data_IF_714522363758
#
_entry.id   IF_714522363758
#
_cell.length_a   1.000
_cell.length_b   1.000
_cell.length_c   1.000
_cell.angle_alpha   90.00
_cell.angle_beta   90.00
_cell.angle_gamma   90.00
#
_symmetry.space_group_name_H-M   'P 1'
#
loop_
_entity.id
_entity.type
_entity.pdbx_description
1 polymer ?
#
# COMPACT_ATOMS: atom_id res chain seq x y z
N UNK A 1 19.20 25.59 -12.69
CA UNK A 1 19.36 25.47 -10.87
C UNK A 1 17.99 25.80 -10.91
N UNK A 2 17.15 26.62 -11.22
CA UNK A 2 15.51 26.80 -10.83
C UNK A 2 14.39 25.36 -11.00
N UNK A 3 14.97 24.43 -11.98
CA UNK A 3 14.40 23.08 -12.39
C UNK A 3 14.50 22.26 -11.41
N UNK A 4 15.78 22.13 -10.83
CA UNK A 4 16.30 20.86 -9.41
C UNK A 4 15.76 21.27 -8.21
N UNK A 5 16.16 23.13 -8.08
CA UNK A 5 15.34 23.43 -6.58
C UNK A 5 13.80 22.93 -6.63
N UNK A 6 13.25 23.08 -7.69
CA UNK A 6 11.88 22.70 -7.66
C UNK A 6 11.60 21.40 -7.59
N UNK A 7 11.79 20.78 -8.09
CA UNK A 7 12.13 19.07 -8.06
C UNK A 7 11.93 18.64 -6.54
N UNK A 8 13.38 19.47 -6.12
CA UNK A 8 13.33 19.09 -4.62
C UNK A 8 12.39 19.42 -3.40
N UNK A 9 11.66 20.25 -3.65
CA UNK A 9 10.75 20.90 -3.03
C UNK A 9 9.70 19.88 -3.14
N UNK A 10 9.11 19.72 -4.23
CA UNK A 10 8.25 18.68 -4.53
C UNK A 10 8.24 17.38 -4.16
N UNK A 11 9.57 16.88 -4.06
CA UNK A 11 9.40 15.79 -3.76
C UNK A 11 9.52 15.71 -1.90
N UNK A 12 9.78 16.61 -1.53
CA UNK A 12 9.67 17.53 0.13
C UNK A 12 8.40 17.56 0.69
N UNK A 13 7.54 17.87 -0.40
CA UNK A 13 5.97 18.29 -0.55
C UNK A 13 4.94 17.10 -0.44
N UNK A 14 5.85 16.19 -0.95
CA UNK A 14 5.29 15.00 -0.96
C UNK A 14 5.03 13.94 -0.17
N UNK A 15 6.95 14.24 0.64
CA UNK A 15 7.06 13.20 1.59
C UNK A 15 6.28 13.62 2.83
N UNK A 16 6.36 15.03 2.96
CA UNK A 16 5.24 15.82 3.76
C UNK A 16 3.86 15.35 4.30
N UNK A 17 3.35 15.38 2.69
CA UNK A 17 1.74 15.02 2.46
C UNK A 17 1.83 13.48 2.88
N UNK A 18 2.52 12.72 2.58
CA UNK A 18 2.72 10.81 2.61
C UNK A 18 3.03 11.28 3.84
N UNK A 19 3.54 12.00 5.02
CA UNK A 19 3.73 11.14 6.57
C UNK A 19 2.38 11.77 6.94
N UNK A 20 1.83 12.85 6.69
CA UNK A 20 0.76 13.79 7.61
C UNK A 20 -0.25 12.69 7.02
N UNK A 21 -0.67 11.99 5.80
CA UNK A 21 -1.91 11.16 5.40
C UNK A 21 -1.70 9.58 6.26
N UNK A 22 -0.26 9.54 6.55
CA UNK A 22 0.14 8.13 6.99
C UNK A 22 -0.03 8.47 8.68
N UNK A 23 -0.94 9.28 9.37
CA UNK A 23 -0.56 10.22 10.73
C UNK A 23 -2.22 10.09 10.85
N UNK A 24 -3.18 9.92 10.10
CA UNK A 24 -4.60 10.18 9.89
C UNK A 24 -5.06 9.09 11.04
N UNK A 25 -4.34 8.38 11.58
CA UNK A 25 -4.66 7.38 12.79
C UNK A 25 -5.03 8.24 14.09
N UNK A 26 -6.02 8.38 14.86
CA UNK A 26 -5.88 9.25 16.10
C UNK A 26 -4.80 9.45 17.60
N UNK A 27 -4.45 8.29 17.41
CA UNK A 27 -3.53 7.89 18.16
C UNK A 27 -2.23 8.17 18.43
N UNK A 28 -1.65 8.00 17.14
CA UNK A 28 -0.54 8.68 16.25
C UNK A 28 -0.19 9.90 15.97
N UNK A 29 -1.15 10.76 15.65
CA UNK A 29 -1.47 11.80 14.87
C UNK A 29 -0.86 12.87 16.09
N UNK A 30 -1.31 12.37 17.31
CA UNK A 30 -0.60 13.56 18.42
C UNK A 30 0.91 13.30 18.78
N UNK A 31 1.42 12.57 18.86
CA UNK A 31 2.92 12.79 19.11
C UNK A 31 3.82 13.24 17.73
N UNK A 32 3.45 13.04 16.78
CA UNK A 32 3.90 13.63 15.59
C UNK A 32 3.90 14.91 15.14
N UNK A 33 3.04 15.76 15.39
CA UNK A 33 2.19 16.87 14.85
C UNK A 33 2.99 18.29 16.20
N UNK A 34 3.40 17.19 17.46
CA UNK A 34 3.96 18.52 18.07
C UNK A 34 5.26 18.82 18.03
N UNK A 35 6.09 17.09 17.92
CA UNK A 35 7.48 16.87 17.03
C UNK A 35 8.03 17.70 16.01
N UNK A 36 7.09 17.73 15.01
CA UNK A 36 6.71 18.95 13.79
C UNK A 36 7.05 20.25 13.75
N UNK A 37 5.95 20.20 14.87
CA UNK A 37 5.78 22.54 14.70
C UNK A 37 6.51 23.00 15.55
N UNK A 38 7.47 22.37 16.70
CA UNK A 38 8.31 22.46 17.52
C UNK A 38 9.53 22.74 17.16
N UNK A 39 9.97 21.95 16.30
CA UNK A 39 11.17 22.19 15.17
C UNK A 39 11.25 22.99 13.86
N UNK A 40 10.22 22.98 13.80
CA UNK A 40 9.72 24.32 12.77
C UNK A 40 9.79 25.69 13.35
N UNK A 41 9.52 25.75 14.74
CA UNK A 41 9.38 27.37 15.63
C UNK A 41 11.06 26.87 16.44
N UNK A 42 11.59 26.02 16.07
CA UNK A 42 12.78 26.15 17.16
C UNK A 42 14.02 26.80 16.16
N UNK A 43 13.65 26.64 14.43
CA UNK A 43 14.76 26.91 13.64
C UNK A 43 14.24 28.38 13.02
N UNK A 44 12.75 28.99 13.71
CA UNK A 44 12.59 30.49 13.70
C UNK A 44 13.33 31.20 14.69
N UNK A 45 13.53 30.46 15.95
CA UNK A 45 13.35 31.18 16.59
C UNK A 45 15.22 32.03 17.02
N UNK A 46 16.28 30.75 16.19
CA UNK A 46 17.32 30.89 16.53
C UNK A 46 17.67 31.84 15.36
N UNK A 47 16.84 32.05 14.49
CA UNK A 47 17.52 33.73 13.61
C UNK A 47 17.00 34.48 13.65
N UNK A 48 16.44 34.91 15.07
CA UNK A 48 16.07 35.92 15.68
C UNK A 48 16.56 36.04 16.72
N UNK A 49 16.99 35.49 17.52
CA UNK A 49 17.57 35.66 19.32
C UNK A 49 18.96 35.91 19.49
N UNK A 50 20.05 36.43 18.60
CA UNK A 50 21.29 36.81 18.47
C UNK A 50 21.31 37.84 19.43
N UNK A 51 20.68 38.30 19.96
CA UNK A 51 21.08 39.01 21.30
C UNK A 51 20.61 39.48 22.67
N UNK A 52 19.59 38.53 22.96
CA UNK A 52 19.43 38.96 24.58
C UNK A 52 19.65 37.33 25.20
N UNK A 53 20.80 37.27 26.10
CA UNK A 53 21.02 36.26 26.96
C UNK A 53 20.96 34.72 27.05
N UNK A 54 22.28 34.50 26.42
CA UNK A 54 22.75 33.12 26.03
C UNK A 54 22.60 32.18 26.98
N UNK A 55 22.82 32.29 28.84
CA UNK A 55 22.43 31.27 29.51
C UNK A 55 21.25 31.15 29.68
N UNK A 56 20.04 31.80 29.59
CA UNK A 56 19.07 31.70 30.11
C UNK A 56 18.25 30.86 28.46
N UNK A 57 18.93 31.15 27.25
CA UNK A 57 18.57 30.10 25.60
C UNK A 57 18.96 28.78 26.12
N UNK A 58 20.56 29.21 26.47
CA UNK A 58 20.99 27.36 26.77
C UNK A 58 20.24 26.29 27.50
N UNK A 59 19.59 26.74 28.81
CA UNK A 59 19.08 26.40 29.70
C UNK A 59 17.52 26.08 29.28
N UNK A 60 16.89 26.95 28.48
CA UNK A 60 15.75 26.89 27.65
C UNK A 60 15.31 25.66 26.39
N UNK A 61 16.89 25.67 26.28
CA UNK A 61 17.16 24.39 24.82
C UNK A 61 17.99 23.11 25.26
N UNK A 62 18.16 22.95 26.34
CA UNK A 62 18.78 22.10 27.35
C UNK A 62 17.25 21.23 27.57
N UNK A 63 16.69 22.05 28.51
CA UNK A 63 14.87 21.74 28.78
C UNK A 63 14.12 20.98 27.42
N UNK A 64 14.47 21.90 26.60
CA UNK A 64 13.32 21.01 25.39
C UNK A 64 13.78 20.04 24.95
N UNK A 65 15.80 20.09 24.87
CA UNK A 65 15.97 18.84 24.24
C UNK A 65 15.96 17.15 25.33
N UNK A 66 15.99 17.67 26.49
CA UNK A 66 16.05 16.29 27.15
C UNK A 66 14.06 16.15 27.55
N UNK A 67 13.24 17.03 27.25
CA UNK A 67 11.79 16.85 27.32
C UNK A 67 11.71 15.82 25.43
N UNK A 68 12.15 16.17 24.80
CA UNK A 68 12.40 15.84 23.45
C UNK A 68 13.00 14.22 23.56
N UNK A 69 13.84 14.15 24.03
CA UNK A 69 14.30 12.77 24.26
C UNK A 69 13.69 11.72 25.45
N UNK A 70 12.83 12.84 26.64
CA UNK A 70 11.61 11.99 27.22
C UNK A 70 10.67 11.23 25.94
N UNK A 71 10.58 12.28 25.53
CA UNK A 71 9.08 12.11 24.30
C UNK A 71 9.55 10.87 23.24
N UNK A 72 10.62 10.91 22.72
CA UNK A 72 11.02 10.28 22.12
C UNK A 72 11.27 8.44 22.80
N UNK A 73 12.01 8.38 23.72
CA UNK A 73 12.04 7.03 24.42
C UNK A 73 10.11 7.05 25.46
N UNK A 74 9.41 7.40 25.63
CA UNK A 74 7.89 7.37 25.29
C UNK A 74 7.52 6.79 24.43
N UNK A 75 7.76 7.01 23.29
CA UNK A 75 7.09 6.99 22.00
C UNK A 75 7.98 5.00 21.64
N UNK A 76 8.89 4.45 21.84
CA UNK A 76 9.66 4.15 21.35
C UNK A 76 9.18 2.83 22.26
N UNK A 77 8.84 3.13 23.98
CA UNK A 77 8.31 2.19 24.74
C UNK A 77 6.71 1.64 24.34
N UNK A 78 6.30 2.97 23.69
CA UNK A 78 4.35 2.45 23.51
C UNK A 78 4.77 1.65 22.01
N UNK A 79 5.80 2.41 20.90
CA UNK A 79 6.00 1.25 19.42
C UNK A 79 6.60 -0.21 20.17
N UNK A 80 6.80 -0.22 21.29
CA UNK A 80 7.71 -1.82 21.31
C UNK A 80 6.65 -2.21 21.35
N UNK A 81 5.54 -1.54 22.74
CA UNK A 81 4.39 -2.34 23.66
C UNK A 81 3.39 -2.70 22.46
N UNK A 82 3.03 -1.35 21.38
CA UNK A 82 2.48 -1.53 20.20
C UNK A 82 2.25 -2.77 19.47
N UNK A 83 4.23 -2.57 18.87
CA UNK A 83 4.70 -4.13 17.63
C UNK A 83 4.47 -5.57 18.92
N UNK A 84 4.65 -5.24 20.44
CA UNK A 84 4.51 -6.83 20.68
C UNK A 84 2.94 -6.72 21.20
N UNK A 85 2.66 -6.23 21.27
CA UNK A 85 0.86 -6.49 21.20
C UNK A 85 0.08 -7.18 19.58
N UNK A 86 0.73 -6.24 18.79
CA UNK A 86 0.19 -6.53 17.26
C UNK A 86 1.30 -7.50 17.21
N UNK A 87 1.73 -8.52 17.39
CA UNK A 87 2.14 -9.75 16.65
C UNK A 87 0.90 -10.34 15.98
N UNK A 88 0.69 -9.76 14.89
CA UNK A 88 -0.42 -10.26 14.17
C UNK A 88 -0.77 -11.81 14.04
N UNK A 89 -1.83 -12.10 14.83
CA UNK A 89 -1.53 -13.93 14.95
C UNK A 89 -2.45 -14.33 13.77
N UNK A 90 -2.86 -13.67 12.91
CA UNK A 90 -3.89 -14.23 12.19
C UNK A 90 -3.30 -14.87 11.10
N UNK A 91 -3.43 -15.94 10.06
CA UNK A 91 -3.07 -16.53 9.04
C UNK A 91 -2.29 -15.38 8.27
N UNK A 92 -1.00 -16.60 7.86
CA UNK A 92 -0.50 -15.40 6.87
C UNK A 92 -0.91 -15.22 5.86
N UNK A 93 -1.71 -15.87 5.27
CA UNK A 93 -2.59 -15.34 4.27
C UNK A 93 -3.11 -13.79 4.06
N UNK A 94 -3.85 -13.54 5.54
CA UNK A 94 -4.77 -12.75 5.79
C UNK A 94 -3.75 -11.46 6.19
N UNK A 95 -2.57 -11.04 5.53
CA UNK A 95 -2.08 -10.21 5.77
C UNK A 95 -2.29 -9.14 5.32
N UNK A 96 -2.74 -7.89 5.84
CA UNK A 96 -3.40 -7.09 4.94
C UNK A 96 -1.91 -5.64 4.68
N UNK A 97 -2.20 -5.46 3.16
CA UNK A 97 -1.26 -4.25 2.64
C UNK A 97 -2.07 -3.43 2.22
N UNK A 98 -2.26 -2.13 2.53
CA UNK A 98 -2.75 -1.15 1.59
C UNK A 98 -2.00 0.39 2.17
N UNK A 99 -2.69 1.20 1.99
CA UNK A 99 -2.04 2.76 2.42
C UNK A 99 -1.72 2.84 3.57
N UNK A 100 -2.40 2.13 4.29
CA UNK A 100 -2.72 2.43 6.20
C UNK A 100 -1.75 1.42 6.55
N UNK A 101 -1.36 0.36 6.01
CA UNK A 101 -1.17 -1.36 6.42
C UNK A 101 0.15 -1.38 5.57
N UNK A 102 1.43 -0.71 5.54
CA UNK A 102 2.64 -1.26 4.22
C UNK A 102 3.40 -2.19 4.51
N UNK A 103 3.91 -2.65 4.19
CA UNK A 103 4.46 -3.68 3.82
C UNK A 103 5.75 -3.87 4.91
N UNK A 104 6.40 -4.68 5.93
CA UNK A 104 7.27 -4.38 6.78
C UNK A 104 8.90 -4.22 5.66
N UNK A 105 9.57 -3.83 6.40
CA UNK A 105 10.66 -3.56 5.64
C UNK A 105 11.51 -4.72 5.52
N UNK A 106 12.22 -4.93 3.83
CA UNK A 106 12.32 -6.48 3.99
C UNK A 106 11.75 -7.59 4.14
N UNK A 107 10.64 -7.31 4.10
CA UNK A 107 10.20 -8.62 3.78
C UNK A 107 10.40 -9.30 2.41
N UNK A 108 10.63 -10.24 2.00
CA UNK A 108 10.51 -11.18 0.92
C UNK A 108 9.73 -12.59 1.12
N UNK A 109 8.66 -12.86 -0.32
CA UNK A 109 8.31 -14.10 0.43
C UNK A 109 8.52 -15.50 -0.30
N UNK A 110 8.41 -16.48 0.32
CA UNK A 110 9.21 -17.89 -0.53
C UNK A 110 8.65 -17.93 -1.75
N UNK A 111 9.47 -17.66 -3.05
CA UNK A 111 8.25 -17.32 -4.01
C UNK A 111 8.66 -19.14 -4.69
N UNK A 112 7.32 -19.24 -5.76
CA UNK A 112 7.55 -20.26 -6.75
C UNK A 112 7.16 -19.61 -8.23
N UNK A 113 7.39 -20.63 -9.23
CA UNK A 113 7.18 -19.70 -10.26
C UNK A 113 6.19 -20.53 -11.44
N UNK A 114 5.29 -19.37 -11.60
CA UNK A 114 4.19 -19.48 -12.41
C UNK A 114 4.17 -19.86 -13.79
N UNK A 115 4.89 -19.72 -14.17
CA UNK A 115 5.79 -19.48 -15.58
C UNK A 115 7.14 -19.42 -15.72
N UNK A 116 7.83 -18.79 -16.83
CA UNK A 116 8.74 -18.13 -17.38
C UNK A 116 9.24 -16.89 -17.05
N UNK A 117 7.82 -15.92 -16.32
CA UNK A 117 8.26 -14.52 -16.28
C UNK A 117 7.46 -14.09 -14.71
N UNK A 118 6.53 -15.34 -14.39
CA UNK A 118 6.11 -14.71 -13.22
C UNK A 118 6.67 -15.68 -12.11
N UNK A 119 5.88 -15.35 -10.95
CA UNK A 119 6.32 -15.49 -9.31
C UNK A 119 5.03 -15.28 -8.69
N UNK A 120 5.02 -16.20 -7.29
CA UNK A 120 3.61 -15.99 -6.86
C UNK A 120 4.70 -16.65 -5.75
N UNK A 121 4.14 -16.21 -4.46
CA UNK A 121 4.45 -17.14 -3.01
C UNK A 121 3.89 -18.63 -3.21
N UNK A 122 5.32 -19.15 -2.93
CA UNK A 122 5.02 -20.67 -2.98
C UNK A 122 4.09 -21.67 -2.38
N UNK A 123 3.15 -21.08 -1.42
CA UNK A 123 1.96 -21.35 -0.79
C UNK A 123 0.54 -21.61 -1.58
N UNK A 124 1.04 -20.66 -2.82
CA UNK A 124 -0.25 -19.85 -3.10
C UNK A 124 -0.31 -20.55 -5.17
N UNK A 125 1.02 -21.29 -5.20
CA UNK A 125 0.99 -21.58 -6.33
C UNK A 125 -0.34 -22.91 -6.91
N UNK A 126 -0.22 -23.97 -6.14
CA UNK A 126 -1.10 -25.40 -6.28
C UNK A 126 -2.61 -24.49 -6.10
N UNK A 127 -3.22 -23.89 -5.02
CA UNK A 127 -4.49 -23.12 -5.36
C UNK A 127 -4.48 -22.48 -6.41
N UNK A 128 -3.64 -21.66 -7.49
CA UNK A 128 -3.72 -20.74 -8.39
C UNK A 128 -3.52 -21.31 -9.57
N UNK A 129 -3.24 -22.58 -9.67
CA UNK A 129 -3.11 -23.15 -10.55
C UNK A 129 -4.05 -24.62 -10.70
N UNK A 130 -5.16 -24.99 -9.61
CA UNK A 130 -6.13 -25.63 -9.35
C UNK A 130 -7.44 -24.84 -10.42
N UNK A 131 -7.46 -23.17 -9.85
CA UNK A 131 -7.88 -22.80 -10.44
C UNK A 131 -8.31 -22.18 -11.82
N UNK A 132 -6.77 -21.80 -12.43
CA UNK A 132 -6.98 -21.89 -13.93
C UNK A 132 -6.67 -22.99 -14.58
N UNK A 133 -7.16 -24.12 -14.22
CA UNK A 133 -7.18 -25.83 -14.22
C UNK A 133 -8.75 -25.96 -14.73
N UNK A 134 -9.41 -25.58 -13.53
CA UNK A 134 -11.17 -25.69 -13.53
C UNK A 134 -11.09 -24.73 -15.00
N UNK A 135 -11.20 -23.41 -14.78
CA UNK A 135 -11.26 -22.37 -15.63
C UNK A 135 -11.33 -22.89 -17.29
N UNK A 136 -9.68 -23.69 -17.20
CA UNK A 136 -9.70 -24.44 -18.66
C UNK A 136 -10.70 -25.49 -19.03
N UNK A 137 -10.59 -26.43 -18.03
CA UNK A 137 -11.53 -27.22 -18.14
C UNK A 137 -13.33 -27.15 -18.71
N UNK A 138 -13.56 -26.12 -18.38
CA UNK A 138 -14.79 -25.69 -18.60
C UNK A 138 -15.09 -24.51 -19.82
N UNK A 139 -13.81 -24.15 -20.26
CA UNK A 139 -13.44 -23.49 -21.66
C UNK A 139 -13.33 -22.17 -21.83
N UNK A 140 -12.84 -21.49 -20.28
CA UNK A 140 -12.72 -20.17 -20.15
C UNK A 140 -11.23 -19.80 -20.38
N UNK A 141 -10.92 -18.96 -21.47
CA UNK A 141 -9.40 -18.63 -21.52
C UNK A 141 -8.54 -17.70 -20.53
N UNK A 142 -7.76 -17.81 -19.14
CA UNK A 142 -7.26 -17.54 -18.27
C UNK A 142 -5.76 -17.40 -18.42
N UNK A 143 -4.88 -16.18 -18.45
CA UNK A 143 -3.81 -16.10 -18.24
C UNK A 143 -3.26 -14.71 -17.05
N UNK A 144 -2.21 -15.40 -16.47
CA UNK A 144 -1.71 -14.51 -15.20
C UNK A 144 -0.78 -13.37 -16.29
N UNK A 145 -1.41 -12.17 -16.24
CA UNK A 145 -0.17 -10.94 -17.13
C UNK A 145 0.65 -10.42 -15.73
N UNK A 146 0.37 -10.37 -14.99
CA UNK A 146 1.50 -10.12 -13.47
C UNK A 146 1.30 -10.87 -12.22
N UNK A 147 2.10 -10.92 -11.23
CA UNK A 147 1.95 -11.66 -10.24
C UNK A 147 3.24 -10.78 -9.10
N UNK A 148 3.98 -11.64 -8.51
CA UNK A 148 4.87 -10.57 -7.65
C UNK A 148 5.42 -9.75 -8.29
N UNK A 149 6.18 -8.58 -7.58
CA UNK A 149 6.23 -7.34 -7.89
C UNK A 149 7.19 -7.22 -6.64
N UNK A 150 8.57 -6.88 -6.84
CA UNK A 150 8.96 -6.14 -5.50
C UNK A 150 8.73 -5.26 -5.53
N UNK A 151 9.24 -4.13 -4.30
CA UNK A 151 9.18 -2.85 -3.71
C UNK A 151 10.07 -2.10 -4.85
N UNK A 152 11.01 -2.34 -5.11
CA UNK A 152 11.63 -1.79 -6.37
C UNK A 152 11.46 -1.53 -7.23
N UNK A 153 10.54 -2.56 -8.07
CA UNK A 153 9.72 -2.30 -9.27
C UNK A 153 8.62 -2.09 -9.41
N UNK A 154 7.88 -1.96 -8.28
CA UNK A 154 6.23 -0.97 -7.68
C UNK A 154 6.89 0.26 -8.08
N UNK A 155 8.42 0.48 -7.34
CA UNK A 155 8.20 2.03 -7.30
C UNK A 155 8.45 2.38 -8.80
N UNK A 156 9.43 1.43 -10.00
CA UNK A 156 9.99 1.83 -11.22
C UNK A 156 8.40 2.27 -11.84
N UNK A 157 6.91 1.53 -11.42
CA UNK A 157 5.96 1.56 -12.31
C UNK A 157 5.39 2.51 -12.06
N UNK A 158 5.24 2.71 -10.82
CA UNK A 158 4.47 4.43 -9.91
C UNK A 158 5.06 5.23 -10.67
N UNK A 159 6.49 5.70 -10.61
CA UNK A 159 7.10 6.33 -11.31
C UNK A 159 7.13 6.99 -12.87
N UNK A 160 7.42 5.84 -13.44
CA UNK A 160 6.73 5.53 -15.24
C UNK A 160 5.47 6.25 -15.37
N UNK A 161 4.15 5.89 -14.45
CA UNK A 161 2.90 6.42 -14.86
C UNK A 161 2.82 7.50 -14.26
N UNK A 162 3.26 8.13 -13.33
CA UNK A 162 3.24 9.71 -12.99
C UNK A 162 3.84 10.46 -13.99
N UNK A 163 5.16 10.24 -14.22
CA UNK A 163 5.73 10.78 -15.39
C UNK A 163 4.80 10.74 -16.99
N UNK A 164 4.08 9.88 -16.97
CA UNK A 164 3.01 9.63 -18.11
C UNK A 164 2.41 10.87 -18.02
N UNK A 165 1.35 11.49 -16.79
CA UNK A 165 0.51 12.18 -16.55
C UNK A 165 0.99 13.47 -16.27
N UNK A 166 2.97 14.16 -16.02
CA UNK A 166 3.52 15.19 -15.63
C UNK A 166 3.09 15.43 -17.33
N UNK A 167 3.84 14.34 -18.36
CA UNK A 167 3.74 14.61 -19.87
C UNK A 167 2.26 15.12 -20.49
N UNK A 168 1.26 15.01 -20.18
CA UNK A 168 0.15 15.11 -20.07
C UNK A 168 -0.69 16.94 -19.42
N UNK A 169 0.36 17.07 -19.43
CA UNK A 169 0.09 18.51 -18.50
C UNK A 169 -0.01 18.50 -16.91
N UNK A 170 0.04 17.43 -15.99
CA UNK A 170 -0.29 17.57 -14.29
C UNK A 170 0.91 18.25 -13.92
N UNK A 171 0.83 18.74 -12.84
CA UNK A 171 2.08 18.99 -11.53
C UNK A 171 2.29 17.33 -11.31
N UNK A 172 3.69 17.13 -10.75
CA UNK A 172 3.99 16.48 -9.61
C UNK A 172 3.32 16.00 -8.62
N UNK A 173 2.49 16.63 -7.95
CA UNK A 173 1.60 16.17 -6.98
C UNK A 173 -0.06 15.50 -7.51
N UNK A 174 -0.32 16.23 -8.60
CA UNK A 174 -1.48 15.90 -9.51
C UNK A 174 -1.21 14.47 -9.68
N UNK A 175 0.09 14.36 -10.80
CA UNK A 175 0.31 12.85 -11.22
C UNK A 175 0.51 11.98 -10.52
N UNK A 176 0.64 12.20 -9.42
CA UNK A 176 1.06 11.02 -8.07
C UNK A 176 -0.04 10.59 -7.52
N UNK A 177 -1.23 11.73 -7.27
CA UNK A 177 -2.75 11.29 -7.14
C UNK A 177 -3.09 10.99 -7.84
N UNK A 178 -3.47 10.94 -8.69
CA UNK A 178 -3.30 10.29 -10.17
C UNK A 178 -3.63 9.17 -10.72
N UNK A 179 -1.99 8.68 -10.37
CA UNK A 179 -1.31 7.13 -10.12
C UNK A 179 -1.59 6.29 -8.95
N UNK A 180 -2.04 7.03 -7.80
CA UNK A 180 -2.07 6.23 -6.55
C UNK A 180 -3.71 5.67 -6.63
N UNK A 181 -3.98 5.78 -7.55
CA UNK A 181 -5.66 5.39 -7.75
C UNK A 181 -6.10 4.29 -8.28
N UNK A 182 -4.79 3.46 -9.05
CA UNK A 182 -5.03 2.43 -10.05
C UNK A 182 -3.29 1.70 -9.70
N UNK A 183 -2.37 2.40 -9.16
CA UNK A 183 -0.89 2.24 -8.90
C UNK A 183 -0.90 2.18 -7.52
N UNK A 184 -0.61 1.79 -6.05
CA UNK A 184 -0.01 1.44 -5.01
C UNK A 184 1.07 1.94 -4.94
N UNK A 185 1.30 2.87 -3.71
CA UNK A 185 2.19 3.64 -3.32
C UNK A 185 3.47 2.77 -3.24
N UNK A 186 5.01 2.75 -3.55
CA UNK A 186 5.90 1.81 -3.14
C UNK A 186 5.89 1.47 -1.93
N UNK A 187 5.93 0.23 -1.24
CA UNK A 187 5.65 -0.64 0.18
C UNK A 187 4.32 -0.69 -0.07
N UNK A 188 2.85 -0.22 -0.78
CA UNK A 188 1.81 -0.10 -0.22
C UNK A 188 0.79 -1.54 -1.19
N UNK A 189 1.83 -2.02 -1.79
CA UNK A 189 1.26 -2.82 -3.12
C UNK A 189 1.19 -4.44 -2.61
N UNK A 190 -0.08 -5.03 -2.37
CA UNK A 190 -0.41 -6.20 -2.16
C UNK A 190 0.58 -7.32 -3.07
N UNK A 191 1.29 -6.80 -4.39
CA UNK A 191 2.01 -7.72 -5.20
C UNK A 191 3.54 -8.20 -4.85
N UNK A 192 3.90 -7.13 -3.85
CA UNK A 192 5.08 -7.53 -2.94
C UNK A 192 4.78 -8.47 -1.73
N UNK A 193 3.83 -9.15 -1.75
CA UNK A 193 3.47 -10.21 -0.78
C UNK A 193 3.40 -11.25 -1.29
N UNK A 194 3.48 -11.15 -2.64
CA UNK A 194 3.64 -12.83 -3.32
C UNK A 194 1.82 -13.42 -3.12
N UNK A 195 0.96 -12.64 -2.75
CA UNK A 195 -0.54 -13.16 -2.42
C UNK A 195 -1.28 -12.80 -3.72
N UNK A 196 -0.85 -11.38 -4.67
CA UNK A 196 -1.58 -11.38 -5.38
C UNK A 196 -0.92 -10.95 -7.21
N UNK A 197 -2.14 -11.64 -7.77
CA UNK A 197 -1.81 -11.31 -9.49
C UNK A 197 -3.10 -10.60 -9.95
N UNK A 198 -2.68 -10.44 -11.52
CA UNK A 198 -3.29 -10.03 -12.24
C UNK A 198 -3.55 -10.99 -13.45
N UNK A 199 -4.99 -11.57 -13.35
CA UNK A 199 -5.62 -12.53 -14.32
C UNK A 199 -6.07 -12.09 -15.85
N UNK A 200 -6.47 -12.11 -16.48
CA UNK A 200 -6.78 -11.70 -17.59
C UNK A 200 -7.65 -12.89 -18.46
N UNK A 201 -8.45 -12.36 -19.24
CA UNK A 201 -9.13 -13.17 -20.27
C UNK A 201 -8.05 -13.35 -21.58
N UNK A 202 -8.11 -14.46 -22.17
CA UNK A 202 -7.30 -14.73 -23.26
C UNK A 202 -7.42 -13.93 -24.34
N UNK A 203 -8.55 -13.42 -24.30
CA UNK A 203 -9.89 -12.83 -25.69
C UNK A 203 -9.28 -11.15 -25.78
N UNK A 204 -8.98 -10.64 -24.16
CA UNK A 204 -8.76 -9.56 -23.49
C UNK A 204 -7.69 -9.30 -23.19
N UNK A 205 -6.79 -8.63 -23.40
CA UNK A 205 -5.27 -8.09 -22.69
C UNK A 205 -5.39 -6.67 -22.00
N UNK A 206 -6.07 -6.19 -21.62
CA UNK A 206 -6.63 -4.59 -21.23
C UNK A 206 -6.66 -4.94 -20.07
N UNK A 207 -6.38 -4.09 -19.33
CA UNK A 207 -6.25 -3.66 -17.85
C UNK A 207 -7.26 -1.99 -17.43
N UNK A 208 -8.43 -2.77 -17.54
CA UNK A 208 -9.24 -1.82 -17.94
C UNK A 208 -10.46 -2.09 -17.14
N UNK A 209 -11.69 -1.43 -16.80
CA UNK A 209 -12.87 -1.94 -16.49
C UNK A 209 -13.44 -3.41 -17.57
N UNK A 210 -13.56 -3.35 -18.81
CA UNK A 210 -14.36 -4.41 -19.75
C UNK A 210 -13.76 -5.41 -19.88
N UNK A 211 -12.53 -5.53 -18.82
CA UNK A 211 -12.15 -7.11 -18.22
C UNK A 211 -13.38 -7.57 -17.71
N UNK A 212 -13.91 -6.85 -16.94
CA UNK A 212 -14.99 -7.31 -15.99
C UNK A 212 -16.36 -7.75 -16.99
N UNK A 213 -16.56 -7.81 -18.23
CA UNK A 213 -17.27 -8.01 -18.99
C UNK A 213 -17.00 -9.22 -20.03
N UNK A 214 -15.86 -9.49 -19.78
CA UNK A 214 -15.51 -10.72 -20.63
C UNK A 214 -16.27 -12.19 -19.64
N UNK A 215 -16.44 -13.12 -20.62
CA UNK A 215 -16.93 -14.40 -19.88
C UNK A 215 -16.27 -15.04 -19.30
N UNK A 216 -15.03 -15.17 -19.19
CA UNK A 216 -13.79 -15.55 -18.54
C UNK A 216 -13.50 -14.85 -17.06
N UNK A 217 -13.46 -13.58 -17.29
CA UNK A 217 -13.90 -12.65 -16.20
C UNK A 217 -14.81 -12.93 -15.13
N UNK A 218 -16.04 -13.23 -15.66
CA UNK A 218 -17.00 -13.06 -15.37
C UNK A 218 -17.20 -14.59 -14.34
N UNK A 219 -16.82 -15.80 -14.88
CA UNK A 219 -16.54 -17.12 -14.29
C UNK A 219 -15.34 -17.09 -13.08
N UNK A 220 -14.50 -16.58 -13.28
CA UNK A 220 -13.11 -16.29 -12.18
C UNK A 220 -14.20 -15.07 -11.22
N UNK A 221 -14.67 -14.40 -11.04
CA UNK A 221 -15.31 -13.46 -10.58
C UNK A 221 -15.71 -14.25 -9.44
N UNK A 222 -16.74 -15.15 -10.45
CA UNK A 222 -18.04 -16.02 -9.95
C UNK A 222 -17.25 -17.34 -8.72
N UNK A 223 -15.96 -17.69 -9.54
CA UNK A 223 -15.64 -19.14 -8.94
C UNK A 223 -14.14 -18.92 -8.23
N UNK A 224 -13.31 -17.58 -7.96
CA UNK A 224 -12.22 -17.81 -7.17
C UNK A 224 -12.31 -18.08 -5.86
N UNK A 225 -13.27 -17.83 -4.92
CA UNK A 225 -13.69 -18.17 -3.92
C UNK A 225 -13.57 -19.57 -3.20
N UNK A 226 -14.08 -20.16 -4.28
CA UNK A 226 -13.44 -22.16 -4.16
C UNK A 226 -12.18 -22.42 -4.10
N UNK A 227 -11.40 -21.49 -4.40
CA UNK A 227 -9.86 -21.69 -4.29
C UNK A 227 -9.33 -20.85 -3.44
N UNK A 228 -10.19 -19.99 -2.81
CA UNK A 228 -9.38 -19.08 -1.69
C UNK A 228 -9.14 -17.75 -2.38
N UNK A 229 -9.42 -17.10 -3.63
CA UNK A 229 -9.36 -16.17 -4.12
C UNK A 229 -10.26 -14.86 -3.86
N UNK A 230 -10.15 -14.09 -3.85
CA UNK A 230 -11.39 -12.97 -3.77
C UNK A 230 -10.79 -11.66 -5.04
N UNK A 231 -12.25 -11.29 -5.73
CA UNK A 231 -11.82 -10.02 -6.62
C UNK A 231 -11.64 -8.91 -5.24
N UNK A 232 -10.25 -8.33 -5.75
CA UNK A 232 -9.47 -7.97 -4.26
C UNK A 232 -10.25 -6.39 -4.25
N UNK A 233 -10.53 -5.98 -5.77
CA UNK A 233 -10.89 -4.15 -5.80
C UNK A 233 -12.33 -4.40 -6.27
N UNK A 234 -13.40 -4.52 -5.66
CA UNK A 234 -14.56 -4.53 -6.46
C UNK A 234 -15.34 -3.26 -6.65
N UNK A 235 -16.39 -3.50 -7.47
CA UNK A 235 -17.15 -2.22 -8.42
C UNK A 235 -17.62 -1.77 -6.56
N UNK A 236 -17.99 -0.08 -6.68
CA UNK A 236 -18.38 0.41 -5.39
C UNK A 236 -17.78 0.20 -4.12
N UNK A 237 -16.34 -0.14 -4.38
CA UNK A 237 -15.58 -0.27 -2.64
C UNK A 237 -14.46 0.75 -2.87
N UNK A 238 -14.16 1.16 -3.45
CA UNK A 238 -13.04 1.90 -3.68
C UNK A 238 -12.98 2.91 -2.92
N UNK A 239 -13.86 3.22 -2.05
CA UNK A 239 -13.75 4.09 -0.54
C UNK A 239 -13.35 3.48 0.75
N UNK A 240 -13.57 2.24 0.82
CA UNK A 240 -12.90 0.89 1.45
C UNK A 240 -11.56 0.46 1.15
N UNK A 241 -11.02 0.56 -0.14
CA UNK A 241 -9.69 -0.42 -0.35
C UNK A 241 -9.13 0.60 -0.97
N UNK A 242 -9.04 2.02 -1.25
CA UNK A 242 -8.17 3.44 -1.75
C UNK A 242 -8.16 2.88 -3.32
N UNK A 243 -8.43 1.92 -4.15
CA UNK A 243 -7.69 1.20 -5.16
C UNK A 243 -9.53 1.37 -6.46
N UNK A 244 -9.45 1.73 -7.24
CA UNK A 244 -10.39 1.78 -8.69
C UNK A 244 -11.01 0.39 -8.47
N UNK A 245 -11.63 0.18 -9.27
CA UNK A 245 -12.30 -1.13 -9.49
C UNK A 245 -11.29 -1.49 -10.48
N UNK A 246 -10.97 -3.16 -10.47
CA UNK A 246 -10.13 -3.72 -11.28
C UNK A 246 -10.75 -5.45 -11.26
N UNK A 247 -11.02 -5.50 -11.84
CA UNK A 247 -11.87 -6.55 -12.33
C UNK A 247 -10.39 -7.91 -12.51
N UNK A 248 -9.35 -7.52 -12.73
CA UNK A 248 -8.26 -8.51 -12.97
C UNK A 248 -7.51 -8.87 -11.45
N UNK A 249 -7.78 -7.75 -10.81
CA UNK A 249 -6.97 -8.11 -9.68
C UNK A 249 -7.34 -9.27 -8.41
N UNK A 250 -6.49 -10.10 -8.48
CA UNK A 250 -7.18 -11.82 -7.37
C UNK A 250 -6.31 -11.53 -6.34
N UNK A 251 -6.58 -11.68 -5.07
CA UNK A 251 -5.86 -11.51 -3.70
C UNK A 251 -5.80 -13.07 -3.06
N UNK A 252 -4.97 -14.02 -2.76
CA UNK A 252 -5.52 -15.02 -2.09
C UNK A 252 -5.72 -14.72 -0.80
N UNK A 253 -6.32 -15.08 0.29
CA UNK A 253 -6.96 -15.05 1.26
C UNK A 253 -7.03 -16.29 2.34
N UNK A 254 -6.96 -17.37 1.62
CA UNK A 254 -7.89 -18.89 1.81
C UNK A 254 -9.13 -19.11 1.54
N UNK A 255 -9.49 -20.33 1.54
CA UNK A 255 -10.68 -20.61 1.30
C UNK A 255 -11.94 -20.16 1.98
N UNK A 256 -11.70 -20.10 3.22
CA UNK A 256 -12.90 -19.90 4.70
C UNK A 256 -12.72 -18.29 4.55
N UNK A 257 -12.12 -17.76 4.74
CA UNK A 257 -12.03 -16.02 4.12
C UNK A 257 -12.58 -15.61 2.89
N UNK A 258 -12.05 -16.45 2.13
CA UNK A 258 -12.62 -16.02 0.68
C UNK A 258 -14.08 -16.47 0.72
N UNK A 259 -14.66 -17.31 1.07
CA UNK A 259 -16.05 -17.68 0.99
C UNK A 259 -16.82 -16.51 1.56
N UNK A 260 -16.48 -16.36 3.19
CA UNK A 260 -16.86 -15.66 4.33
C UNK A 260 -17.01 -13.81 3.64
N UNK A 261 -15.74 -13.76 2.74
CA UNK A 261 -15.67 -12.24 2.29
C UNK A 261 -16.92 -12.02 0.93
N UNK A 262 -17.24 -13.25 0.34
CA UNK A 262 -18.11 -13.30 -0.98
C UNK A 262 -19.23 -13.60 0.14
N UNK A 263 -19.54 -14.25 1.23
CA UNK A 263 -21.26 -14.55 1.56
C UNK A 263 -21.70 -12.99 2.40
N UNK A 264 -20.57 -12.47 2.86
CA UNK A 264 -20.76 -11.12 3.36
C UNK A 264 -20.66 -9.91 2.11
N UNK A 265 -20.45 -9.72 1.30
CA UNK A 265 -20.48 -9.22 0.34
C UNK A 265 -19.18 -7.27 0.59
N UNK A 266 -18.24 -8.28 1.44
CA UNK A 266 -17.37 -7.46 2.11
C UNK A 266 -16.42 -6.99 1.55
N UNK A 267 -15.19 -6.10 1.64
CA UNK A 267 -14.03 -6.21 1.28
C UNK A 267 -12.78 -6.69 2.45
N UNK A 268 -12.03 -7.39 2.52
CA UNK A 268 -10.63 -7.46 2.91
C UNK A 268 -10.46 -6.76 4.33
N UNK A 269 -10.28 -5.57 4.14
CA UNK A 269 -10.36 -4.22 5.31
C UNK A 269 -11.61 -4.74 6.00
N UNK A 270 -12.78 -4.68 5.60
CA UNK A 270 -14.07 -4.61 6.65
C UNK A 270 -13.82 -6.40 6.88
N UNK A 271 -13.47 -7.76 6.44
CA UNK A 271 -13.40 -8.53 6.98
C UNK A 271 -12.61 -8.40 7.90
N UNK A 272 -11.55 -8.26 8.35
CA UNK A 272 -10.34 -8.01 8.94
C UNK A 272 -11.20 -6.58 10.22
N UNK A 273 -12.09 -6.04 9.61
CA UNK A 273 -12.22 -5.22 10.66
C UNK A 273 -11.05 -3.88 10.88
N UNK A 274 -10.09 -3.58 9.78
CA UNK A 274 -9.21 -2.66 9.70
C UNK A 274 -9.72 -1.41 8.44
N UNK A 275 -9.31 -0.32 8.75
CA UNK A 275 -9.43 0.55 8.65
C UNK A 275 -8.17 1.20 6.80
N UNK A 276 -8.96 1.38 5.81
CA UNK A 276 -7.92 2.08 4.56
C UNK A 276 -6.93 3.07 4.96
#
# INVERSE_FOLDING_TARGET
>A
MKKQTKEKWCRLELLVRYRIRKMQHPGRVFAVSCVSILVAGFLGGVALGRHVEGRKAEETMQKETDRYESLQKEYDVVKEQTEAQDKDTRPWYLMLVNQSHPMEEGYVPELANIDASHQVDKRVLEPLQQMLKAARDEGYGLYVCSAYRSVDRQKELFNESMVGYVNQGMNYYEAAIETAKSIAWPGESEHATGLAMDIVSTEYAGLDEKQGETDDQKWLMEHCYEYGFILRYPQDKSDDTGIIYEPWHYRYVGTEAALAIRDQGVTLEEYLNEEY
#
